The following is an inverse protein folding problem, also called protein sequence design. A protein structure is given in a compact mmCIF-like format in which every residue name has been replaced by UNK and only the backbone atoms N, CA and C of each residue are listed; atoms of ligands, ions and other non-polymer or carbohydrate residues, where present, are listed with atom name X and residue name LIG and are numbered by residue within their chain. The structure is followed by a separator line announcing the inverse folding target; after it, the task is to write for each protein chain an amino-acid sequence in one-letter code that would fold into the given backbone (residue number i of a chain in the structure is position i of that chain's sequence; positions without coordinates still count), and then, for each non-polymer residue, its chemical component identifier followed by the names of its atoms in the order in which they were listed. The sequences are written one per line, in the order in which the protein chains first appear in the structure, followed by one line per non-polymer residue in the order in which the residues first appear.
data_IF_260398146576
#
_entry.id   IF_260398146576
#
_cell.length_a   1.000
_cell.length_b   1.000
_cell.length_c   1.000
_cell.angle_alpha   90.00
_cell.angle_beta   90.00
_cell.angle_gamma   90.00
#
_symmetry.space_group_name_H-M   'P 1'
#
loop_
_entity.id
_entity.type
_entity.pdbx_description
1 polymer ?
#
# COMPACT_ATOMS: atom_id res chain seq x y z
N UNK A 1 21.38 22.69 -25.10
CA UNK A 1 20.91 21.12 -25.79
C UNK A 1 21.33 20.50 -24.58
N UNK A 2 20.55 19.36 -24.01
CA UNK A 2 20.87 18.69 -22.75
C UNK A 2 21.71 17.52 -23.15
N UNK A 3 22.91 17.21 -22.68
CA UNK A 3 24.12 16.47 -23.17
C UNK A 3 22.98 14.94 -23.02
N UNK A 4 23.57 13.68 -23.23
CA UNK A 4 23.41 12.69 -23.46
C UNK A 4 23.26 12.09 -22.31
N UNK A 5 24.64 11.79 -21.37
CA UNK A 5 24.65 11.72 -19.87
C UNK A 5 23.87 12.29 -19.18
N UNK A 6 23.32 13.96 -19.23
CA UNK A 6 22.54 14.32 -18.14
C UNK A 6 21.01 13.32 -18.65
N UNK A 7 20.86 13.19 -19.97
CA UNK A 7 19.07 12.72 -19.96
C UNK A 7 19.49 11.36 -19.36
N UNK A 8 20.50 10.56 -19.43
CA UNK A 8 20.91 9.28 -18.69
C UNK A 8 20.24 9.56 -17.21
N UNK A 9 21.02 10.43 -16.41
CA UNK A 9 20.74 10.90 -15.17
C UNK A 9 19.46 10.55 -15.06
N UNK A 10 18.42 11.90 -15.46
CA UNK A 10 17.29 11.87 -15.75
C UNK A 10 16.15 10.70 -15.25
N UNK A 11 16.74 9.79 -16.13
CA UNK A 11 15.98 8.62 -16.29
C UNK A 11 16.03 7.58 -14.89
N UNK A 12 17.71 7.61 -14.46
CA UNK A 12 17.74 7.18 -13.38
C UNK A 12 17.27 7.46 -12.46
N UNK A 13 17.25 9.17 -12.46
CA UNK A 13 16.42 9.99 -10.85
C UNK A 13 15.11 9.07 -10.81
N UNK A 14 14.59 9.41 -12.22
CA UNK A 14 13.06 8.84 -12.03
C UNK A 14 12.79 7.74 -12.19
N UNK A 15 13.21 6.66 -12.20
CA UNK A 15 13.23 5.37 -11.98
C UNK A 15 13.58 5.21 -10.10
N UNK A 16 14.72 6.08 -9.60
CA UNK A 16 14.97 5.66 -8.41
C UNK A 16 13.83 6.65 -7.58
N UNK A 17 12.92 7.34 -8.36
CA UNK A 17 11.79 8.18 -7.46
C UNK A 17 10.74 7.27 -7.72
N UNK A 18 10.42 6.42 -8.88
CA UNK A 18 9.23 5.53 -9.25
C UNK A 18 9.57 4.09 -7.86
N UNK A 19 10.84 3.46 -7.68
CA UNK A 19 11.17 2.84 -6.71
C UNK A 19 10.90 2.57 -5.27
N UNK A 20 11.14 3.96 -4.85
CA UNK A 20 11.15 4.81 -3.90
C UNK A 20 9.32 4.94 -3.64
N UNK A 21 8.59 5.05 -4.92
CA UNK A 21 7.10 5.38 -4.20
C UNK A 21 6.22 4.12 -4.61
N UNK A 22 6.98 3.30 -5.30
CA UNK A 22 6.33 1.66 -4.91
C UNK A 22 6.53 0.74 -3.63
N UNK A 23 7.90 1.03 -2.89
CA UNK A 23 8.21 0.48 -1.82
C UNK A 23 7.35 1.66 -0.60
N UNK A 24 6.77 2.76 -0.35
CA UNK A 24 6.32 3.47 0.39
C UNK A 24 4.66 2.82 0.10
N UNK A 25 4.33 2.45 -1.07
CA UNK A 25 2.87 1.65 -1.47
C UNK A 25 2.85 0.36 -0.72
N UNK A 26 4.00 -0.39 -0.62
CA UNK A 26 4.26 -1.77 -0.04
C UNK A 26 3.95 -1.53 0.96
N UNK A 27 4.58 0.03 1.71
CA UNK A 27 4.31 -0.24 3.13
C UNK A 27 3.25 0.28 3.91
N UNK A 28 2.33 1.03 2.95
CA UNK A 28 1.11 1.58 3.59
C UNK A 28 0.29 0.34 3.53
N UNK A 29 0.71 -1.01 2.77
CA UNK A 29 -0.41 -1.54 2.23
C UNK A 29 -0.02 -3.28 3.55
N UNK A 30 0.94 -2.68 3.75
CA UNK A 30 1.28 -3.85 5.05
C UNK A 30 1.03 -2.92 6.31
N UNK A 31 0.92 -2.41 6.80
CA UNK A 31 1.17 -1.79 7.59
C UNK A 31 -1.05 -1.58 7.92
N UNK A 32 -1.65 -1.21 6.69
CA UNK A 32 -3.23 -1.56 7.14
C UNK A 32 -3.47 -2.95 6.83
N UNK A 33 -3.04 -3.75 6.14
CA UNK A 33 -3.28 -5.25 7.01
C UNK A 33 -3.10 -5.94 8.20
N UNK A 34 -1.71 -4.82 8.76
CA UNK A 34 -1.71 -5.41 9.99
C UNK A 34 -2.92 -4.73 11.24
N UNK A 35 -3.10 -3.24 10.50
CA UNK A 35 -4.54 -3.03 11.94
C UNK A 35 -5.54 -3.36 11.07
N UNK A 36 -6.14 -3.73 10.40
CA UNK A 36 -7.39 -4.70 10.00
C UNK A 36 -6.99 -6.11 10.84
N UNK A 37 -6.34 -7.15 10.62
CA UNK A 37 -5.62 -8.00 11.25
C UNK A 37 -6.29 -7.70 13.21
N UNK A 38 -4.97 -7.14 13.20
CA UNK A 38 -5.78 -6.51 15.01
C UNK A 38 -7.02 -6.17 15.23
N UNK A 39 -7.47 -5.40 14.39
CA UNK A 39 -8.78 -4.81 14.65
C UNK A 39 -9.93 -6.56 14.67
N UNK A 40 -9.87 -6.92 13.48
CA UNK A 40 -10.29 -8.21 13.87
C UNK A 40 -10.23 -9.46 14.48
N UNK A 41 -9.33 -9.10 15.03
CA UNK A 41 -8.30 -10.13 16.18
C UNK A 41 -9.01 -9.44 17.64
N UNK A 42 -9.16 -8.29 17.68
CA UNK A 42 -9.77 -7.42 18.63
C UNK A 42 -11.31 -7.68 19.04
N UNK A 43 -11.56 -8.23 18.49
CA UNK A 43 -13.53 -8.66 17.80
C UNK A 43 -14.31 -7.28 17.37
N UNK A 44 -13.30 -6.17 16.36
CA UNK A 44 -14.20 -5.61 15.55
C UNK A 44 -15.05 -6.43 14.92
N UNK A 45 -15.85 -6.44 14.59
CA UNK A 45 -16.57 -7.13 13.37
C UNK A 45 -16.30 -6.82 11.45
N UNK A 46 -15.82 -7.53 10.88
CA UNK A 46 -15.56 -6.82 9.56
C UNK A 46 -16.64 -6.10 8.95
N UNK A 47 -17.72 -6.10 8.94
CA UNK A 47 -18.76 -5.33 8.76
C UNK A 47 -18.60 -3.99 9.43
N UNK A 48 -18.51 -3.84 10.37
CA UNK A 48 -18.12 -2.10 11.13
C UNK A 48 -16.87 -1.90 10.82
N UNK A 49 -16.16 -2.39 10.21
CA UNK A 49 -14.79 -2.03 10.10
C UNK A 49 -15.28 -1.43 8.37
N UNK A 50 -15.79 -1.93 7.45
CA UNK A 50 -16.06 -2.21 6.13
C UNK A 50 -16.69 -0.64 6.32
N UNK A 51 -17.94 -0.25 7.23
CA UNK A 51 -18.77 0.51 7.39
C UNK A 51 -17.89 1.80 7.56
N UNK A 52 -17.18 2.00 8.63
CA UNK A 52 -16.24 2.64 9.09
C UNK A 52 -15.32 2.73 7.75
N UNK A 53 -15.38 2.70 7.18
CA UNK A 53 -14.15 2.79 5.37
C UNK A 53 -15.13 3.20 3.96
N UNK A 54 -16.27 3.00 4.08
CA UNK A 54 -17.45 2.79 3.07
C UNK A 54 -17.02 1.99 2.49
N UNK A 55 -16.79 0.44 2.43
CA UNK A 55 -16.42 0.07 1.83
C UNK A 55 -17.53 -1.55 1.79
N UNK A 56 -16.91 -2.46 1.03
CA UNK A 56 -18.07 -3.98 1.59
C UNK A 56 -17.18 -4.43 2.19
N UNK A 57 -17.92 -5.64 2.79
CA UNK A 57 -17.11 -6.45 3.86
C UNK A 57 -15.92 -7.64 3.26
N UNK A 58 -16.01 -7.97 1.88
CA UNK A 58 -15.43 -8.71 1.15
C UNK A 58 -14.04 -7.75 1.03
N UNK A 59 -13.66 -6.63 0.88
CA UNK A 59 -12.87 -5.54 0.88
C UNK A 59 -11.96 -5.49 1.80
N UNK A 60 -12.25 -5.60 3.15
CA UNK A 60 -11.72 -6.03 4.19
C UNK A 60 -10.63 -7.03 4.49
N UNK A 61 -11.68 -8.25 4.44
CA UNK A 61 -10.77 -9.68 3.81
C UNK A 61 -9.65 -9.32 3.19
N UNK A 62 -9.94 -9.26 2.13
CA UNK A 62 -8.88 -8.53 0.87
C UNK A 62 -7.32 -7.84 1.65
N UNK A 63 -8.10 -6.91 2.15
CA UNK A 63 -6.89 -5.96 3.05
C UNK A 63 -6.03 -6.97 3.77
N UNK A 64 -6.88 -7.47 4.62
CA UNK A 64 -5.71 -8.15 5.47
C UNK A 64 -5.04 -9.49 4.57
N UNK A 65 -5.36 -10.24 3.80
CA UNK A 65 -4.74 -11.22 3.10
C UNK A 65 -3.92 -10.35 2.09
N UNK A 66 -3.58 -9.06 1.88
CA UNK A 66 -2.62 -8.39 0.96
C UNK A 66 -1.57 -8.44 1.72
N UNK A 67 -1.63 -8.31 3.04
CA UNK A 67 0.00 -8.04 3.80
C UNK A 67 0.35 -9.19 4.51
N UNK A 68 -0.55 -10.86 3.62
CA UNK A 68 -0.19 -12.29 4.08
C UNK A 68 1.24 -12.55 2.96
N UNK A 69 1.86 -12.97 2.91
CA UNK A 69 2.88 -13.83 2.05
C UNK A 69 3.34 -14.52 2.42
#
# INVERSE_FOLDING_TARGET
MADRDELIHQVMDAQDAVADAEQTVRDAIQTRAEAVKQALDAGCGAQSIADALGVGRHRIYQMRDQGTH
#
